data_IF_692979011584
#
_entry.id   IF_692979011584
#
_cell.length_a   1.000
_cell.length_b   1.000
_cell.length_c   1.000
_cell.angle_alpha   90.00
_cell.angle_beta   90.00
_cell.angle_gamma   90.00
#
_symmetry.space_group_name_H-M   'P 1'
#
loop_
_entity.id
_entity.type
_entity.pdbx_description
1 polymer ?
#
# COMPACT_ATOMS: atom_id res chain seq x y z
N UNK A 1 24.54 12.49 -20.52
CA UNK A 1 24.80 13.53 -19.74
C UNK A 1 25.18 13.12 -18.63
N UNK A 2 26.74 14.09 -18.25
CA UNK A 2 26.48 13.53 -16.71
C UNK A 2 26.24 13.88 -15.52
N UNK A 3 25.05 13.29 -14.91
CA UNK A 3 24.36 13.55 -13.36
C UNK A 3 25.33 13.46 -12.74
N UNK A 4 25.24 14.66 -11.80
CA UNK A 4 26.18 14.54 -10.38
C UNK A 4 25.86 13.55 -9.40
N UNK A 5 26.51 12.53 -9.47
CA UNK A 5 25.73 11.37 -8.15
C UNK A 5 26.56 11.20 -6.60
N UNK A 6 26.59 11.52 -5.68
CA UNK A 6 27.31 11.81 -4.54
C UNK A 6 26.51 10.66 -3.60
N UNK A 7 27.30 10.12 -2.61
CA UNK A 7 26.84 9.15 -1.40
C UNK A 7 27.94 9.67 0.05
N UNK A 8 27.42 10.45 0.78
CA UNK A 8 28.34 10.35 2.30
C UNK A 8 27.50 9.63 3.63
N UNK A 9 27.94 9.26 3.97
CA UNK A 9 27.78 8.65 5.17
C UNK A 9 27.97 9.78 6.49
N UNK A 10 27.33 9.85 7.79
CA UNK A 10 27.39 11.09 8.58
C UNK A 10 26.63 10.84 9.78
N UNK A 11 27.10 11.23 10.69
CA UNK A 11 26.43 10.93 12.09
C UNK A 11 25.02 12.19 12.52
N UNK A 12 24.21 11.78 12.49
CA UNK A 12 23.18 12.84 13.03
C UNK A 12 23.70 12.98 14.36
N UNK A 13 23.55 14.03 15.24
CA UNK A 13 23.89 14.23 16.17
C UNK A 13 22.81 15.06 17.06
N UNK A 14 22.13 14.79 17.96
CA UNK A 14 21.29 15.69 18.20
C UNK A 14 21.83 16.69 19.09
N UNK A 15 21.23 17.40 18.56
CA UNK A 15 21.14 19.37 19.57
C UNK A 15 22.07 19.25 20.69
N UNK A 16 20.91 18.11 21.68
CA UNK A 16 21.36 17.95 23.14
C UNK A 16 21.89 16.28 23.83
N UNK A 17 23.19 16.47 22.60
CA UNK A 17 23.83 15.23 22.86
C UNK A 17 24.66 15.41 24.06
N UNK A 18 24.49 14.36 25.22
CA UNK A 18 25.27 14.28 25.74
C UNK A 18 26.45 13.02 26.14
N UNK A 19 25.71 12.03 26.03
CA UNK A 19 26.83 10.78 25.84
C UNK A 19 25.91 9.71 25.17
N UNK A 20 26.37 8.60 24.39
CA UNK A 20 25.60 7.71 23.85
C UNK A 20 26.07 7.44 22.48
N UNK A 21 25.47 6.24 22.04
CA UNK A 21 25.63 5.93 20.75
C UNK A 21 24.91 6.89 19.71
N UNK A 22 25.84 7.02 19.08
CA UNK A 22 24.49 7.99 17.76
C UNK A 22 23.99 7.61 16.17
N UNK A 23 23.05 7.52 16.17
CA UNK A 23 22.69 6.80 14.49
C UNK A 23 23.53 7.13 13.12
N UNK A 24 23.62 6.52 12.60
CA UNK A 24 24.22 6.80 11.35
C UNK A 24 23.10 6.80 10.18
N UNK A 25 23.36 7.80 9.66
CA UNK A 25 22.78 8.44 7.92
C UNK A 25 23.71 8.39 6.93
N UNK A 26 22.70 7.55 5.96
CA UNK A 26 23.30 7.70 3.97
C UNK A 26 22.17 8.96 3.54
N UNK A 27 23.10 9.72 3.02
CA UNK A 27 22.75 10.84 2.07
C UNK A 27 23.32 10.59 0.75
N UNK A 28 22.06 10.61 -0.10
CA UNK A 28 21.83 10.66 -1.45
C UNK A 28 22.39 11.79 -2.29
N UNK A 29 22.96 12.47 -3.28
CA UNK A 29 22.50 13.66 -3.70
C UNK A 29 22.80 13.25 -5.00
N UNK A 30 21.80 13.68 -5.63
CA UNK A 30 21.47 13.89 -7.30
C UNK A 30 21.23 14.70 -7.95
N UNK A 31 21.71 15.59 -9.03
CA UNK A 31 21.22 16.52 -9.28
C UNK A 31 20.85 18.01 -8.47
N UNK A 32 22.20 18.12 -7.42
CA UNK A 32 21.76 18.75 -6.58
C UNK A 32 20.94 18.67 -5.48
N UNK A 33 19.67 17.56 -5.67
CA UNK A 33 18.49 17.23 -4.96
C UNK A 33 19.07 16.44 -4.02
N UNK A 34 19.12 16.16 -2.48
CA UNK A 34 19.29 15.79 -1.45
C UNK A 34 18.57 14.78 -0.93
N UNK A 35 18.32 13.38 -0.71
CA UNK A 35 17.84 12.53 0.18
C UNK A 35 18.44 11.79 0.78
N UNK A 36 17.48 11.77 2.34
CA UNK A 36 18.80 11.18 3.34
C UNK A 36 17.27 9.53 3.63
N UNK A 37 18.33 8.58 4.47
CA UNK A 37 18.30 7.39 4.18
C UNK A 37 18.76 6.53 5.71
N UNK A 38 18.03 6.32 6.73
CA UNK A 38 18.36 5.70 7.56
C UNK A 38 19.33 4.17 7.89
N UNK A 39 20.69 4.08 8.73
CA UNK A 39 20.92 2.86 8.60
C UNK A 39 20.86 1.73 9.46
N UNK A 40 19.90 2.36 10.37
CA UNK A 40 19.59 1.42 11.43
C UNK A 40 20.63 0.98 12.58
N UNK A 41 22.08 1.83 12.22
CA UNK A 41 23.14 1.47 12.93
C UNK A 41 23.48 2.75 14.04
N UNK A 42 23.70 2.31 15.10
CA UNK A 42 24.51 3.33 15.83
C UNK A 42 26.00 3.14 16.03
N UNK A 43 26.65 3.88 16.32
CA UNK A 43 28.09 4.03 16.28
C UNK A 43 28.36 5.61 17.96
N UNK A 44 29.47 4.80 18.32
CA UNK A 44 30.30 6.04 19.27
C UNK A 44 30.78 7.00 18.55
N UNK A 45 30.42 8.79 18.95
CA UNK A 45 31.22 9.49 17.87
C UNK A 45 32.88 9.49 17.72
N UNK A 46 32.80 9.23 18.95
CA UNK A 46 34.89 8.65 19.26
C UNK A 46 35.75 8.27 17.98
N UNK A 47 34.47 7.28 17.79
CA UNK A 47 34.57 6.00 16.74
C UNK A 47 34.69 6.31 15.45
N UNK A 48 34.30 7.32 14.89
CA UNK A 48 33.93 7.43 13.80
C UNK A 48 34.63 8.40 13.10
N UNK A 49 35.15 7.97 11.78
CA UNK A 49 35.98 9.01 10.84
C UNK A 49 34.82 9.66 10.25
N UNK A 50 35.08 10.87 10.30
CA UNK A 50 33.58 11.81 9.81
C UNK A 50 34.11 12.08 7.87
N UNK A 51 35.86 11.93 7.75
CA UNK A 51 36.16 12.25 6.60
C UNK A 51 36.11 11.08 5.65
N UNK A 52 35.97 9.56 5.70
CA UNK A 52 36.36 8.69 5.56
C UNK A 52 34.53 7.99 5.36
N UNK A 53 33.30 8.57 6.50
CA UNK A 53 32.75 7.57 6.47
C UNK A 53 32.06 6.65 7.15
N UNK A 54 33.50 5.87 8.00
CA UNK A 54 33.40 4.71 8.39
C UNK A 54 33.83 4.96 9.73
N UNK A 55 33.84 3.74 10.21
CA UNK A 55 34.23 3.55 11.79
C UNK A 55 35.45 3.43 11.85
N UNK A 56 36.51 3.61 13.17
CA UNK A 56 37.51 3.25 13.40
C UNK A 56 37.92 2.37 14.37
N UNK A 57 38.75 1.60 13.68
CA UNK A 57 39.87 0.81 14.62
C UNK A 57 39.55 -0.87 14.19
N UNK A 58 40.46 -1.89 14.62
CA UNK A 58 40.77 -3.27 14.16
C UNK A 58 39.94 -4.25 14.91
N UNK A 59 38.88 -3.68 15.73
CA UNK A 59 37.94 -4.14 16.18
C UNK A 59 36.88 -5.08 15.35
N UNK A 60 36.64 -6.33 16.06
CA UNK A 60 35.53 -6.82 14.80
C UNK A 60 34.23 -6.71 14.79
N UNK A 61 33.65 -6.13 15.60
CA UNK A 61 32.36 -5.15 15.46
C UNK A 61 32.76 -3.30 14.29
N UNK A 62 33.69 -3.14 14.63
CA UNK A 62 34.21 -2.12 13.83
C UNK A 62 33.89 -2.39 12.50
N UNK A 63 34.64 -3.37 12.32
CA UNK A 63 35.13 -4.34 10.70
C UNK A 63 34.11 -4.47 10.26
N UNK A 64 32.62 -5.75 10.95
CA UNK A 64 31.21 -5.65 10.60
C UNK A 64 30.33 -4.62 10.06
N UNK A 65 30.73 -3.69 10.80
CA UNK A 65 29.69 -2.12 10.92
C UNK A 65 30.66 -1.48 9.04
N UNK A 66 31.52 -1.59 8.79
CA UNK A 66 32.67 -1.21 7.73
C UNK A 66 31.50 -2.08 6.85
N UNK A 67 31.71 -2.91 6.62
CA UNK A 67 31.33 -4.33 5.63
C UNK A 67 30.17 -3.78 5.42
N UNK A 68 29.15 -3.74 6.78
CA UNK A 68 27.60 -3.47 6.58
C UNK A 68 27.52 -2.44 5.56
N UNK A 69 28.84 -1.06 6.11
CA UNK A 69 27.91 -0.22 5.24
C UNK A 69 28.72 0.00 3.56
N UNK A 70 29.37 -0.14 3.59
CA UNK A 70 30.23 -0.95 1.98
C UNK A 70 28.83 -1.73 1.63
N UNK A 71 28.23 -2.74 1.71
CA UNK A 71 27.21 -3.47 1.18
C UNK A 71 25.67 -2.61 1.03
N UNK A 72 25.57 -1.47 1.96
CA UNK A 72 24.50 -0.85 1.30
C UNK A 72 24.92 0.16 0.85
N UNK A 73 26.52 1.06 0.55
CA UNK A 73 26.90 1.76 -0.64
C UNK A 73 26.81 0.84 -2.16
N UNK A 74 26.87 -0.73 -2.07
CA UNK A 74 26.84 -1.53 -2.88
C UNK A 74 25.29 -1.29 -3.44
N UNK A 75 24.44 -1.48 -2.91
CA UNK A 75 22.83 -1.52 -3.20
C UNK A 75 22.22 -0.52 -3.65
N UNK A 76 23.04 0.78 -3.14
CA UNK A 76 22.20 2.17 -3.62
C UNK A 76 23.19 2.28 -5.34
N UNK A 77 24.07 1.87 -5.72
CA UNK A 77 25.34 1.86 -6.80
C UNK A 77 23.87 0.82 -7.65
N UNK A 78 23.50 0.04 -7.05
CA UNK A 78 22.69 -1.53 -8.01
C UNK A 78 21.33 -0.57 -7.98
N UNK A 79 20.59 0.30 -7.50
CA UNK A 79 19.58 0.73 -7.69
C UNK A 79 19.71 1.77 -8.81
N UNK A 80 20.79 2.92 -8.90
CA UNK A 80 21.10 3.45 -9.25
C UNK A 80 21.12 2.92 -11.19
N UNK A 81 22.09 1.86 -11.18
CA UNK A 81 22.34 1.05 -12.40
C UNK A 81 20.65 0.40 -12.81
N UNK A 82 19.65 0.01 -11.97
CA UNK A 82 18.68 -0.34 -12.31
C UNK A 82 17.76 0.90 -12.99
N UNK A 83 17.77 2.01 -12.21
CA UNK A 83 17.17 3.09 -12.84
C UNK A 83 17.10 3.57 -14.37
N UNK A 84 19.00 3.84 -14.75
CA UNK A 84 19.41 3.97 -15.35
C UNK A 84 19.35 2.67 -16.82
N UNK A 85 19.08 1.64 -16.61
CA UNK A 85 18.61 0.48 -17.46
C UNK A 85 16.87 0.42 -17.61
N UNK A 86 16.33 0.96 -17.01
CA UNK A 86 14.92 1.03 -17.39
C UNK A 86 14.57 2.40 -17.83
N UNK A 87 15.82 3.47 -17.55
CA UNK A 87 15.50 4.69 -18.90
C UNK A 87 14.56 5.68 -17.98
N UNK A 88 14.28 5.33 -16.55
CA UNK A 88 13.48 6.10 -15.51
C UNK A 88 14.17 7.45 -15.11
N UNK A 89 14.01 8.67 -14.75
CA UNK A 89 14.16 10.20 -14.72
C UNK A 89 15.51 9.68 -12.67
N UNK A 90 16.44 9.39 -13.14
CA UNK A 90 17.05 9.88 -11.80
C UNK A 90 17.11 10.73 -11.08
N UNK A 91 16.80 10.47 -9.94
CA UNK A 91 15.85 11.32 -8.64
C UNK A 91 16.56 10.89 -7.44
N UNK A 92 16.72 11.75 -6.78
CA UNK A 92 17.54 10.85 -5.15
C UNK A 92 16.39 10.06 -4.50
N UNK A 93 15.22 10.65 -4.57
CA UNK A 93 13.78 10.44 -4.05
C UNK A 93 13.49 8.72 -4.89
N UNK A 94 13.79 8.73 -5.77
CA UNK A 94 13.40 7.58 -7.40
C UNK A 94 14.59 6.29 -6.53
N UNK A 95 16.09 6.92 -5.95
CA UNK A 95 17.13 6.24 -5.66
C UNK A 95 16.51 4.97 -4.20
N UNK A 96 15.92 6.57 -3.58
CA UNK A 96 15.55 5.92 -2.07
C UNK A 96 14.44 4.87 -2.16
N UNK A 97 13.59 5.22 -2.97
CA UNK A 97 12.34 4.51 -2.87
C UNK A 97 12.43 3.06 -3.68
N UNK A 98 13.58 3.01 -4.71
CA UNK A 98 13.45 1.98 -4.92
C UNK A 98 14.63 0.73 -4.10
N UNK A 99 15.77 1.49 -3.79
CA UNK A 99 15.96 1.46 -2.12
C UNK A 99 15.28 0.68 -1.45
N UNK A 100 14.17 1.14 -0.85
CA UNK A 100 12.53 1.06 0.13
C UNK A 100 12.35 0.01 -0.06
N UNK A 101 12.24 -0.63 -1.68
CA UNK A 101 11.06 -1.41 -2.27
C UNK A 101 9.77 -0.96 -2.53
N UNK A 102 9.47 0.64 -1.81
CA UNK A 102 8.56 1.51 -2.37
C UNK A 102 8.39 1.57 -3.77
N UNK A 103 8.04 0.96 -4.82
CA UNK A 103 7.61 1.18 -6.12
C UNK A 103 6.13 1.89 -5.89
N UNK A 104 5.69 2.84 -6.42
CA UNK A 104 4.74 3.78 -6.34
C UNK A 104 3.73 2.62 -6.84
N UNK A 105 3.05 2.26 -5.75
CA UNK A 105 1.96 1.28 -6.07
C UNK A 105 1.16 1.98 -7.86
N UNK A 106 1.16 0.67 -8.62
CA UNK A 106 0.33 0.54 -9.27
C UNK A 106 -0.99 0.75 -9.17
N UNK A 107 -1.47 1.73 -9.90
CA UNK A 107 -3.01 1.82 -9.53
C UNK A 107 -3.81 0.89 -9.87
N UNK A 108 -4.40 0.40 -9.24
CA UNK A 108 -5.31 -0.89 -9.81
C UNK A 108 -6.00 -0.67 -10.46
N UNK A 109 -6.37 -1.46 -11.64
CA UNK A 109 -7.61 -1.02 -12.35
C UNK A 109 -8.75 -0.69 -12.07
N UNK A 110 -9.25 -1.07 -11.08
CA UNK A 110 -10.73 -0.80 -10.15
C UNK A 110 -10.45 0.51 -9.35
N UNK A 111 -9.18 1.31 -9.11
CA UNK A 111 -8.74 2.27 -8.51
C UNK A 111 -8.80 3.78 -9.99
N UNK A 112 -8.56 3.13 -11.14
CA UNK A 112 -8.42 4.44 -12.05
C UNK A 112 -9.64 4.46 -12.61
N UNK A 113 -11.26 3.24 -12.39
CA UNK A 113 -12.26 3.31 -13.08
C UNK A 113 -12.81 4.02 -11.85
N UNK A 114 -12.78 3.96 -10.75
CA UNK A 114 -13.51 4.50 -9.55
C UNK A 114 -13.22 6.04 -9.84
N UNK A 115 -11.92 6.41 -9.95
CA UNK A 115 -11.60 7.67 -9.95
C UNK A 115 -12.38 8.30 -12.03
N UNK A 116 -12.12 7.50 -12.18
CA UNK A 116 -12.98 8.28 -13.33
C UNK A 116 -14.88 8.01 -13.53
N UNK A 117 -15.42 7.25 -12.59
CA UNK A 117 -16.38 7.34 -12.21
C UNK A 117 -16.96 8.48 -11.52
N UNK A 118 -16.35 8.61 -10.24
CA UNK A 118 -16.28 9.87 -9.77
C UNK A 118 -16.22 11.22 -10.15
N UNK A 119 -15.58 11.33 -11.01
CA UNK A 119 -15.37 12.20 -12.85
C UNK A 119 -16.30 12.56 -13.17
N UNK A 120 -16.96 11.59 -13.93
CA UNK A 120 -17.84 11.29 -14.84
C UNK A 120 -19.11 11.65 -13.68
N UNK A 121 -19.52 11.36 -12.73
CA UNK A 121 -20.46 11.85 -11.69
C UNK A 121 -21.01 13.60 -11.38
N UNK A 122 -19.57 13.90 -11.49
CA UNK A 122 -19.87 15.10 -10.77
C UNK A 122 -19.51 16.31 -12.32
N UNK A 123 -19.52 15.51 -13.27
CA UNK A 123 -19.85 16.48 -14.83
C UNK A 123 -21.22 15.86 -15.45
N UNK A 124 -22.64 15.05 -14.97
CA UNK A 124 -24.11 14.48 -14.62
C UNK A 124 -24.96 15.79 -14.30
N UNK A 125 -24.52 17.10 -13.52
CA UNK A 125 -24.94 17.64 -13.36
C UNK A 125 -25.14 18.68 -14.69
N UNK A 126 -24.18 19.15 -15.01
CA UNK A 126 -24.33 20.38 -15.80
C UNK A 126 -24.34 19.77 -17.74
N UNK A 127 -24.03 19.08 -18.17
CA UNK A 127 -24.20 18.57 -19.93
C UNK A 127 -24.26 17.21 -19.97
N UNK A 128 -24.21 15.84 -19.30
CA UNK A 128 -24.50 14.91 -19.31
C UNK A 128 -26.12 13.85 -19.13
N UNK A 129 -26.65 13.34 -19.48
CA UNK A 129 -27.98 12.91 -18.99
C UNK A 129 -27.57 11.10 -18.38
N UNK A 130 -28.39 11.38 -17.37
CA UNK A 130 -28.24 10.05 -16.39
C UNK A 130 -27.93 8.89 -16.71
N UNK A 131 -28.00 8.30 -17.81
CA UNK A 131 -27.84 7.20 -19.05
C UNK A 131 -26.25 6.57 -19.04
N UNK A 132 -25.28 8.15 -18.83
CA UNK A 132 -23.65 7.74 -19.43
C UNK A 132 -22.87 7.27 -17.91
N UNK A 133 -23.39 7.26 -16.82
CA UNK A 133 -22.27 6.39 -15.88
C UNK A 133 -22.55 5.13 -16.14
N UNK A 134 -21.76 4.35 -16.18
CA UNK A 134 -21.47 2.49 -16.13
C UNK A 134 -21.34 2.08 -14.62
N UNK A 135 -22.71 2.58 -14.00
CA UNK A 135 -22.55 1.82 -12.90
C UNK A 135 -23.92 0.68 -13.31
N UNK A 136 -22.72 -0.67 -13.82
CA UNK A 136 -23.55 -1.97 -13.14
C UNK A 136 -23.81 -2.00 -12.35
N UNK A 137 -24.60 -1.14 -11.60
CA UNK A 137 -25.76 -2.36 -10.70
C UNK A 137 -26.67 -3.15 -11.05
N UNK A 138 -26.08 -4.29 -10.97
CA UNK A 138 -26.78 -5.33 -11.50
C UNK A 138 -27.05 -5.59 -10.26
N UNK A 139 -28.86 -4.98 -10.05
CA UNK A 139 -30.27 -5.44 -9.06
C UNK A 139 -29.60 -7.14 -9.41
N UNK A 140 -29.10 -7.60 -8.88
CA UNK A 140 -29.61 -9.11 -8.14
C UNK A 140 -31.25 -8.87 -8.44
N UNK A 141 -32.00 -9.10 -9.04
CA UNK A 141 -33.76 -8.91 -8.57
C UNK A 141 -33.50 -10.21 -8.37
N UNK A 142 -34.56 -10.45 -7.08
CA UNK A 142 -34.79 -11.76 -6.97
C UNK A 142 -35.78 -12.24 -7.63
N UNK A 143 -36.25 -13.16 -7.97
CA UNK A 143 -36.73 -13.46 -9.15
C UNK A 143 -38.35 -14.35 -7.83
N UNK A 144 -38.32 -13.40 -6.95
CA UNK A 144 -39.76 -14.22 -6.65
C UNK A 144 -41.03 -13.19 -6.85
N UNK A 145 -40.87 -12.32 -7.71
CA UNK A 145 -42.27 -11.56 -8.50
C UNK A 145 -42.49 -11.37 -9.92
N UNK A 146 -42.56 -12.20 -10.44
CA UNK A 146 -43.14 -12.38 -11.90
C UNK A 146 -44.50 -13.49 -11.76
N UNK A 147 -45.87 -13.05 -11.19
CA UNK A 147 -46.83 -13.57 -11.75
C UNK A 147 -46.92 -13.15 -12.77
N UNK A 148 -46.86 -13.58 -13.86
CA UNK A 148 -47.64 -13.45 -15.15
C UNK A 148 -48.88 -14.89 -15.46
N UNK A 149 -49.89 -14.09 -15.17
CA UNK A 149 -51.29 -15.43 -15.63
C UNK A 149 -50.76 -15.75 -16.97
N UNK A 150 -50.90 -17.10 -16.84
CA UNK A 150 -51.27 -17.93 -18.10
C UNK A 150 -52.96 -18.36 -18.08
N UNK A 151 -53.35 -18.09 -19.15
CA UNK A 151 -54.49 -18.30 -19.34
C UNK A 151 -55.02 -20.51 -19.38
N UNK A 152 -55.82 -20.74 -18.53
CA UNK A 152 -56.68 -21.71 -19.31
C UNK A 152 -55.72 -23.43 -18.57
N UNK A 153 -56.30 -23.88 -17.83
CA UNK A 153 -56.54 -25.43 -17.53
C UNK A 153 -57.62 -25.56 -17.00
N UNK A 154 -58.62 -26.01 -17.73
CA UNK A 154 -59.90 -26.52 -16.88
C UNK A 154 -60.24 -27.82 -17.12
N UNK A 155 -60.45 -28.24 -15.69
CA UNK A 155 -60.65 -29.71 -15.53
C UNK A 155 -60.47 -30.55 -14.17
N UNK A 156 -61.46 -30.47 -13.23
CA UNK A 156 -62.51 -31.03 -13.36
C UNK A 156 -63.12 -31.44 -11.52
N UNK A 157 -63.57 -30.61 -10.75
CA UNK A 157 -64.89 -31.53 -9.83
C UNK A 157 -63.97 -32.52 -8.64
N UNK A 158 -63.95 -32.12 -7.49
CA UNK A 158 -64.58 -33.25 -6.43
C UNK A 158 -64.36 -32.64 -5.01
N UNK A 159 -64.41 -31.91 -4.17
CA UNK A 159 -65.43 -32.19 -3.09
C UNK A 159 -65.08 -32.39 -1.62
N UNK A 160 -65.20 -31.45 -0.99
CA UNK A 160 -65.52 -31.97 0.43
C UNK A 160 -64.42 -31.92 1.49
N UNK A 161 -65.05 -31.00 2.51
CA UNK A 161 -64.84 -30.62 4.17
C UNK A 161 -63.61 -30.83 4.49
N UNK A 162 -62.82 -29.70 5.79
CA UNK A 162 -63.24 -29.76 6.95
C UNK A 162 -62.74 -29.91 8.30
N UNK A 163 -62.33 -29.50 8.90
CA UNK A 163 -62.15 -30.01 10.63
C UNK A 163 -60.61 -29.95 11.00
N UNK A 164 -60.15 -28.62 11.07
CA UNK A 164 -59.46 -28.91 12.24
C UNK A 164 -58.57 -29.76 13.61
N UNK A 165 -57.44 -29.02 13.75
CA UNK A 165 -56.81 -29.20 15.10
C UNK A 165 -55.44 -29.89 15.07
N UNK A 166 -54.78 -29.67 15.84
CA UNK A 166 -53.44 -30.02 17.11
C UNK A 166 -52.68 -30.64 16.09
N UNK A 167 -51.06 -30.52 16.78
CA UNK A 167 -50.30 -30.23 17.55
C UNK A 167 -48.81 -30.11 17.56
N UNK A 168 -48.36 -30.02 18.49
CA UNK A 168 -46.77 -30.27 18.51
C UNK A 168 -45.68 -29.81 17.74
N UNK A 169 -44.37 -29.18 18.37
CA UNK A 169 -44.08 -29.18 19.59
C UNK A 169 -42.93 -27.79 19.44
N UNK A 170 -42.67 -26.83 20.08
CA UNK A 170 -41.53 -26.73 21.13
C UNK A 170 -40.74 -27.32 20.82
N UNK A 171 -39.33 -26.59 20.42
CA UNK A 171 -38.56 -26.14 21.17
C UNK A 171 -37.81 -24.82 21.34
N UNK A 172 -38.04 -23.63 21.88
CA UNK A 172 -37.05 -22.46 22.40
C UNK A 172 -36.05 -22.89 22.69
N UNK A 173 -34.42 -22.19 22.49
CA UNK A 173 -33.70 -21.53 22.71
C UNK A 173 -33.47 -20.18 22.85
N UNK A 174 -33.89 -19.56 23.93
CA UNK A 174 -33.54 -17.93 24.46
C UNK A 174 -31.95 -18.32 25.02
N UNK A 175 -31.62 -17.44 25.08
CA UNK A 175 -30.57 -16.37 26.06
C UNK A 175 -28.77 -17.11 25.17
N UNK A 176 -27.80 -15.84 25.52
CA UNK A 176 -27.66 -15.21 26.50
C UNK A 176 -26.79 -13.62 25.73
N UNK A 177 -27.92 -12.60 25.96
CA UNK A 177 -27.87 -10.80 26.44
C UNK A 177 -26.34 -10.92 27.47
N UNK A 178 -25.97 -9.71 27.55
CA UNK A 178 -25.27 -8.95 28.63
C UNK A 178 -23.86 -9.82 28.93
N UNK A 179 -22.44 -9.10 28.65
CA UNK A 179 -21.91 -8.47 29.74
C UNK A 179 -21.38 -7.28 28.32
#
# INVERSE_FOLDING_TARGET
>A
MSINFSLLFYLNKPKNYQTGPVPVYLRVTVAGKRAELTTSRSVEPERWISSAGLAKGTKAAAKSLNTYLDNLQAKVYEAHRQLVEAGLPLTAEAIKNKFLGKEEKGRTLVEVFSEHNSKVAALVGDELPAGFTFDQKYHRTPCSRLTIPLPFCTSTRSSMRGSSSSAYGTSRITALQNY
#
